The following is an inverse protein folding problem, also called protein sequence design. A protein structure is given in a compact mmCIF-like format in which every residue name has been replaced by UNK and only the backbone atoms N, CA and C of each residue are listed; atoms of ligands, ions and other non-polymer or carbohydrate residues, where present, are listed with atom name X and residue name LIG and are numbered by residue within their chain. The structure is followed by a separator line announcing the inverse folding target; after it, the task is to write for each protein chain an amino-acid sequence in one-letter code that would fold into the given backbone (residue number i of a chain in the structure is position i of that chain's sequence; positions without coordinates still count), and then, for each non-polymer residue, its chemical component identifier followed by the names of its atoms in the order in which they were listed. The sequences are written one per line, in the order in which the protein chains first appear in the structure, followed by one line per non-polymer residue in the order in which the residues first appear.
data_IF_292490136169
#
_entry.id   IF_292490136169
#
_cell.length_a   1.000
_cell.length_b   1.000
_cell.length_c   1.000
_cell.angle_alpha   90.00
_cell.angle_beta   90.00
_cell.angle_gamma   90.00
#
_symmetry.space_group_name_H-M   'P 1'
#
loop_
_entity.id
_entity.type
_entity.pdbx_description
1 polymer ?
#
# COMPACT_ATOMS: atom_id res chain seq x y z
N UNK A 1 -26.15 17.91 6.48
CA UNK A 1 -25.69 16.32 6.67
C UNK A 1 -25.08 16.31 5.28
N UNK A 2 -26.54 16.34 4.30
CA UNK A 2 -25.75 16.16 2.92
C UNK A 2 -25.22 17.14 2.29
N UNK A 3 -25.01 18.13 2.60
CA UNK A 3 -24.05 19.23 1.47
C UNK A 3 -22.88 18.69 2.16
N UNK A 4 -22.75 18.00 3.37
CA UNK A 4 -21.09 17.97 3.78
C UNK A 4 -20.31 16.41 3.05
N UNK A 5 -21.58 15.34 2.81
CA UNK A 5 -21.12 14.46 2.06
C UNK A 5 -21.00 14.50 0.38
N UNK A 6 -21.89 15.44 0.02
CA UNK A 6 -21.81 16.04 -1.31
C UNK A 6 -19.70 16.67 -1.62
N UNK A 7 -19.64 17.52 -0.92
CA UNK A 7 -18.34 18.00 -0.55
C UNK A 7 -17.46 17.16 -0.76
N UNK A 8 -17.72 16.38 0.22
CA UNK A 8 -16.58 15.27 1.32
C UNK A 8 -16.39 14.39 0.14
N UNK A 9 -17.68 13.55 -0.65
CA UNK A 9 -16.57 12.86 -1.85
C UNK A 9 -15.97 13.73 -3.15
N UNK A 10 -16.56 14.59 -3.02
CA UNK A 10 -15.60 15.72 -4.43
C UNK A 10 -14.35 15.59 -3.98
N UNK A 11 -14.34 15.89 -2.71
CA UNK A 11 -12.90 16.19 -2.33
C UNK A 11 -12.00 14.68 -2.52
N UNK A 12 -12.64 13.27 -1.65
CA UNK A 12 -12.30 12.33 -2.02
C UNK A 12 -11.83 12.19 -3.25
N UNK A 13 -12.67 12.27 -4.28
CA UNK A 13 -12.30 12.28 -5.95
C UNK A 13 -11.17 13.09 -6.12
N UNK A 14 -10.99 14.14 -6.03
CA UNK A 14 -10.40 15.01 -6.62
C UNK A 14 -9.09 14.56 -5.49
N UNK A 15 -8.83 14.40 -4.54
CA UNK A 15 -7.78 14.23 -3.66
C UNK A 15 -7.09 12.85 -4.59
N UNK A 16 -7.70 11.89 -4.88
CA UNK A 16 -7.88 10.72 -5.46
C UNK A 16 -7.16 10.72 -6.83
N UNK A 17 -7.87 11.31 -7.53
CA UNK A 17 -6.78 11.67 -8.85
C UNK A 17 -5.49 12.90 -8.51
N UNK A 18 -5.58 13.53 -7.85
CA UNK A 18 -4.52 14.49 -7.83
C UNK A 18 -3.15 13.68 -7.18
N UNK A 19 -3.54 12.67 -6.00
CA UNK A 19 -2.55 12.40 -4.89
C UNK A 19 -2.23 11.16 -5.35
N UNK A 20 -2.93 10.09 -5.26
CA UNK A 20 -3.08 8.87 -5.39
C UNK A 20 -3.09 8.04 -6.63
N UNK A 21 -3.07 8.74 -7.65
CA UNK A 21 -3.04 8.31 -9.29
C UNK A 21 -0.94 8.09 -9.30
N UNK A 22 -0.77 7.14 -9.41
CA UNK A 22 0.44 6.42 -9.95
C UNK A 22 0.82 7.21 -11.42
N UNK A 23 2.12 7.63 -11.36
CA UNK A 23 2.29 7.97 -12.93
C UNK A 23 4.01 7.19 -12.70
N UNK A 24 4.55 6.97 -13.63
CA UNK A 24 6.28 6.01 -13.83
C UNK A 24 6.91 7.21 -13.88
N UNK A 25 7.86 7.48 -12.97
CA UNK A 25 9.46 8.09 -12.71
C UNK A 25 10.07 7.20 -12.67
N UNK A 26 12.24 8.10 -12.39
CA UNK A 26 12.84 7.30 -12.26
C UNK A 26 13.23 6.21 -11.04
N UNK A 27 12.11 6.42 -9.94
CA UNK A 27 12.26 5.94 -8.80
C UNK A 27 11.30 4.38 -9.17
N UNK A 28 10.28 4.55 -9.97
CA UNK A 28 10.10 3.04 -10.03
C UNK A 28 11.20 2.45 -10.73
N UNK A 29 11.55 2.27 -11.33
CA UNK A 29 13.13 1.45 -11.91
C UNK A 29 14.43 1.35 -11.31
N UNK A 30 14.24 2.12 -9.71
CA UNK A 30 15.25 2.02 -9.05
C UNK A 30 15.91 0.62 -8.77
N UNK A 31 17.32 0.46 -8.49
CA UNK A 31 17.57 -0.66 -7.71
C UNK A 31 17.60 -1.48 -9.17
N UNK A 32 17.44 -1.62 -10.27
CA UNK A 32 17.54 -2.46 -11.35
C UNK A 32 16.33 -3.14 -11.52
N UNK A 33 15.27 -2.56 -10.95
CA UNK A 33 13.81 -3.26 -11.37
C UNK A 33 13.42 -3.08 -12.66
N UNK A 34 13.51 -4.48 -13.18
CA UNK A 34 12.90 -4.07 -14.49
C UNK A 34 11.08 -3.91 -14.44
N UNK A 35 10.15 -3.85 -13.75
CA UNK A 35 9.12 -3.44 -13.78
C UNK A 35 8.99 -2.56 -12.60
N UNK A 36 7.60 -1.87 -12.59
CA UNK A 36 7.65 -0.91 -11.49
C UNK A 36 7.74 -1.57 -10.57
N UNK A 37 9.21 -0.82 -9.26
CA UNK A 37 9.27 -1.30 -7.96
C UNK A 37 7.87 -1.47 -7.03
N UNK A 38 6.67 -0.49 -7.46
CA UNK A 38 5.43 -0.15 -6.63
C UNK A 38 4.22 -0.97 -7.16
N UNK A 39 4.27 -1.98 -7.78
CA UNK A 39 4.12 -3.30 -8.39
C UNK A 39 2.43 -2.54 -9.12
N UNK A 40 2.78 -1.35 -9.96
CA UNK A 40 1.50 -1.28 -10.75
C UNK A 40 2.23 -1.48 -12.57
N UNK A 41 1.16 -1.96 -13.06
CA UNK A 41 -0.70 -1.57 -12.83
C UNK A 41 -1.04 -2.47 -11.70
N UNK A 42 -1.74 -2.26 -10.63
CA UNK A 42 -2.47 -3.22 -9.90
C UNK A 42 -3.20 -4.43 -10.77
N UNK A 43 -3.47 -5.88 -10.11
CA UNK A 43 -4.68 -6.76 -10.64
C UNK A 43 -5.89 -5.81 -10.14
N UNK A 44 -6.54 -6.09 -11.85
CA UNK A 44 -7.79 -5.40 -12.28
C UNK A 44 -9.08 -6.68 -11.56
N UNK A 45 -9.64 -5.80 -10.41
CA UNK A 45 -10.71 -6.92 -9.97
C UNK A 45 -12.17 -6.07 -10.28
N UNK A 46 -13.15 -6.80 -11.25
CA UNK A 46 -14.53 -5.94 -11.43
C UNK A 46 -14.99 -5.97 -10.17
N UNK A 47 -15.22 -6.82 -9.22
CA UNK A 47 -16.35 -7.25 -7.95
C UNK A 47 -14.88 -7.77 -7.06
N UNK A 48 -15.27 -7.56 -5.45
CA UNK A 48 -14.40 -8.35 -4.76
C UNK A 48 -15.23 -9.43 -4.28
N UNK A 49 -14.23 -10.37 -3.97
CA UNK A 49 -14.66 -12.08 -3.52
C UNK A 49 -13.69 -12.72 -2.88
N UNK A 50 -14.46 -13.08 -2.50
CA UNK A 50 -13.18 -14.59 -1.58
C UNK A 50 -13.15 -15.82 -1.99
N UNK A 51 -11.89 -16.22 -1.78
CA UNK A 51 -11.68 -17.34 -2.07
C UNK A 51 -11.17 -18.72 -1.12
N UNK A 52 -12.43 -19.45 -1.31
CA UNK A 52 -12.07 -20.48 0.15
C UNK A 52 -10.90 -21.26 0.11
N UNK A 53 -10.25 -21.78 -0.97
CA UNK A 53 -9.29 -22.43 -0.96
C UNK A 53 -8.07 -21.86 -0.40
N UNK A 54 -7.88 -20.61 -1.10
CA UNK A 54 -6.73 -20.07 -0.52
C UNK A 54 -7.27 -19.33 0.66
N UNK A 55 -8.39 -19.11 1.44
CA UNK A 55 -8.72 -18.10 2.15
C UNK A 55 -8.06 -16.91 2.15
N UNK A 56 -8.51 -16.25 1.07
CA UNK A 56 -7.93 -14.69 0.72
C UNK A 56 -8.80 -14.06 0.00
N UNK A 57 -9.06 -12.29 0.59
CA UNK A 57 -9.92 -11.94 -0.46
C UNK A 57 -9.20 -10.89 -0.86
N UNK A 58 -10.01 -10.78 -2.29
CA UNK A 58 -9.59 -9.64 -3.38
C UNK A 58 -10.81 -8.09 -3.49
N UNK A 59 -9.90 -7.31 -3.22
CA UNK A 59 -10.94 -6.23 -3.22
C UNK A 59 -10.99 -5.61 -4.90
N UNK A 60 -12.33 -4.90 -5.21
CA UNK A 60 -12.87 -4.40 -6.71
C UNK A 60 -11.18 -3.38 -6.55
N UNK A 61 -11.19 -3.31 -7.59
CA UNK A 61 -9.78 -2.62 -8.24
C UNK A 61 -10.11 -2.29 -9.61
N UNK A 62 -10.41 -1.07 -10.09
CA UNK A 62 -11.13 -0.77 -11.01
C UNK A 62 -10.47 -0.08 -11.73
N UNK A 63 -9.41 0.87 -11.13
CA UNK A 63 -8.22 1.80 -11.60
C UNK A 63 -7.69 1.14 -11.16
N UNK A 64 -6.42 0.67 -12.46
CA UNK A 64 -5.15 -0.35 -11.82
C UNK A 64 -4.04 0.68 -11.91
N UNK A 65 -4.03 2.15 -11.95
CA UNK A 65 -3.20 2.80 -11.72
C UNK A 65 -3.57 4.45 -10.17
N UNK A 66 -4.36 3.70 -9.58
CA UNK A 66 -4.58 4.09 -8.39
C UNK A 66 -4.05 3.61 -7.05
N UNK A 67 -3.32 4.16 -6.24
CA UNK A 67 -3.42 3.65 -4.80
C UNK A 67 -4.36 2.96 -4.05
N UNK A 68 -4.43 2.25 -3.38
CA UNK A 68 -5.58 2.01 -2.44
C UNK A 68 -5.45 2.43 -1.29
N UNK A 69 -6.85 3.85 -1.15
CA UNK A 69 -6.83 4.53 -0.22
C UNK A 69 -8.07 4.59 1.05
N UNK A 70 -7.66 4.99 1.98
CA UNK A 70 -9.38 5.39 2.76
C UNK A 70 -9.52 6.79 2.73
N UNK A 71 -11.16 6.60 2.08
CA UNK A 71 -11.40 8.08 1.96
C UNK A 71 -11.21 9.24 2.61
N UNK A 72 -11.48 9.36 4.40
CA UNK A 72 -11.08 9.68 5.42
C UNK A 72 -10.05 10.01 5.51
N UNK A 73 -8.72 9.52 5.56
CA UNK A 73 -7.58 9.41 5.73
C UNK A 73 -7.02 10.37 4.47
N UNK A 74 -7.71 10.09 3.20
CA UNK A 74 -7.35 10.77 2.45
C UNK A 74 -7.79 12.39 2.39
N UNK A 75 -8.91 12.90 2.99
CA UNK A 75 -9.88 13.76 2.87
C UNK A 75 -8.98 14.65 3.96
N UNK A 76 -8.46 13.98 5.11
CA UNK A 76 -7.91 14.54 5.87
C UNK A 76 -6.61 15.24 6.08
N UNK A 77 -5.77 13.87 5.36
CA UNK A 77 -4.01 14.18 5.15
C UNK A 77 -3.74 15.25 3.91
N UNK A 78 -4.90 14.78 2.61
CA UNK A 78 -4.36 15.12 1.54
C UNK A 78 -3.14 15.20 0.98
N UNK A 79 -2.56 13.58 1.41
CA UNK A 79 -1.25 13.66 0.99
C UNK A 79 -1.59 12.39 0.23
N UNK A 80 -0.35 11.95 -0.83
CA UNK A 80 0.04 10.22 -0.83
C UNK A 80 0.27 9.89 0.22
N UNK A 81 -0.76 8.64 0.07
CA UNK A 81 -0.73 7.30 1.27
C UNK A 81 -0.13 6.27 0.71
N UNK A 82 0.80 5.03 1.00
CA UNK A 82 1.72 3.75 0.32
C UNK A 82 0.47 2.52 1.31
N UNK A 83 -0.61 2.88 1.16
CA UNK A 83 -1.26 1.47 1.89
C UNK A 83 -1.82 0.75 1.31
N UNK A 84 -1.00 -0.69 1.22
CA UNK A 84 -1.12 -1.85 0.62
C UNK A 84 -2.25 -2.96 1.43
N UNK A 85 -3.35 -3.06 1.36
CA UNK A 85 -4.05 -4.02 1.93
C UNK A 85 -3.78 -5.30 1.63
N UNK A 86 -3.26 -6.46 2.74
CA UNK A 86 -2.89 -7.36 3.19
C UNK A 86 -4.14 -8.44 3.77
N UNK A 87 -4.91 -9.06 2.29
CA UNK A 87 -6.33 -9.35 2.28
C UNK A 87 -6.28 -11.50 2.13
N UNK A 88 -4.74 -11.72 2.92
CA UNK A 88 -4.85 -13.52 3.16
C UNK A 88 -4.22 -13.80 4.72
N UNK A 89 -4.53 -14.82 5.24
CA UNK A 89 -3.74 -14.83 6.46
C UNK A 89 -2.29 -15.19 6.00
N UNK A 90 -2.07 -15.87 5.52
CA UNK A 90 -0.40 -16.58 4.78
C UNK A 90 0.65 -15.00 4.49
N UNK A 91 -0.13 -14.06 3.69
CA UNK A 91 0.45 -12.93 3.60
C UNK A 91 0.58 -12.13 5.14
N UNK A 92 -0.91 -12.07 5.80
CA UNK A 92 -0.76 -11.41 6.87
C UNK A 92 0.34 -12.16 8.29
N UNK A 93 0.32 -13.15 7.86
CA UNK A 93 1.70 -14.00 9.03
C UNK A 93 3.23 -13.39 9.00
N UNK A 94 3.17 -13.43 7.35
CA UNK A 94 4.28 -12.98 6.50
C UNK A 94 4.80 -11.61 6.95
N UNK A 95 3.79 -10.45 6.90
CA UNK A 95 4.01 -9.30 6.87
C UNK A 95 4.44 -9.10 9.03
N UNK A 96 3.65 -9.50 9.58
CA UNK A 96 3.59 -9.93 10.70
C UNK A 96 5.68 -10.52 11.69
N UNK A 97 5.76 -11.02 10.32
CA UNK A 97 7.13 -11.62 10.99
C UNK A 97 8.21 -10.87 10.21
N UNK A 98 7.96 -10.20 9.38
CA UNK A 98 8.44 -9.16 8.83
C UNK A 98 9.11 -7.73 8.94
N UNK A 99 8.09 -7.27 9.93
CA UNK A 99 7.79 -6.24 10.75
C UNK A 99 8.36 -6.50 11.99
N UNK A 100 8.24 -7.64 12.76
CA UNK A 100 8.93 -8.12 14.39
C UNK A 100 10.31 -8.45 13.41
N UNK A 101 10.71 -8.47 12.68
CA UNK A 101 11.93 -9.29 12.60
C UNK A 101 13.10 -7.79 12.82
N UNK A 102 12.46 -6.64 11.85
CA UNK A 102 12.42 -5.48 11.00
C UNK A 102 13.08 -4.42 12.50
N UNK A 103 11.92 -4.87 12.98
CA UNK A 103 11.96 -3.68 14.52
C UNK A 103 12.63 -4.09 15.44
N UNK A 104 13.09 -5.53 15.56
CA UNK A 104 13.58 -6.24 16.68
C UNK A 104 15.22 -6.72 16.29
N UNK A 105 15.13 -5.64 14.64
CA UNK A 105 17.31 -5.83 13.87
C UNK A 105 18.27 -4.90 15.57
N UNK A 106 18.76 -5.82 15.88
CA UNK A 106 19.81 -5.00 16.30
C UNK A 106 20.56 -4.16 15.76
N UNK A 107 20.22 -2.65 15.86
CA UNK A 107 21.22 -1.31 15.65
C UNK A 107 22.63 -1.24 15.28
N UNK A 108 23.10 -2.63 16.28
CA UNK A 108 24.57 -2.58 16.32
C UNK A 108 25.11 -3.29 15.56
N UNK A 109 26.20 -2.93 14.21
CA UNK A 109 26.78 -4.31 13.58
C UNK A 109 27.39 -5.37 14.63
N UNK A 110 27.52 -6.11 13.89
CA UNK A 110 28.42 -7.56 14.90
C UNK A 110 29.76 -6.74 14.78
N UNK A 111 30.39 -6.58 13.95
CA UNK A 111 31.59 -5.47 14.23
C UNK A 111 32.28 -4.41 15.38
N UNK A 112 31.05 -3.89 15.66
CA UNK A 112 30.45 -2.93 17.13
C UNK A 112 30.20 -3.66 18.30
N UNK A 113 29.94 -4.85 18.47
CA UNK A 113 29.89 -6.01 19.32
C UNK A 113 31.14 -6.64 19.15
N UNK A 114 32.11 -6.90 18.14
CA UNK A 114 33.07 -7.20 18.40
C UNK A 114 33.68 -6.59 18.59
N UNK A 115 33.73 -4.89 18.43
CA UNK A 115 35.12 -3.91 18.80
C UNK A 115 34.97 -4.18 20.67
N UNK A 116 33.93 -4.37 21.27
CA UNK A 116 33.63 -3.86 22.38
C UNK A 116 33.72 -5.25 23.25
N UNK A 117 34.20 -6.75 22.98
CA UNK A 117 35.12 -7.70 23.54
C UNK A 117 36.66 -7.67 23.22
#
# INVERSE_FOLDING_TARGET
LEDFKCHFEEKVKYCGELLQRHKHEGVCYKYDHVTCHFQFPHDYAARSLYDKETKSVTLVCRDVFVNYFNDFILVFCQHNHNMQCILSGKSCKAAMFYITDYITKMSVKTYEMLSLM
#
